data_IF_636234401578
#
_entry.id   IF_636234401578
#
_cell.length_a   1.000
_cell.length_b   1.000
_cell.length_c   1.000
_cell.angle_alpha   90.00
_cell.angle_beta   90.00
_cell.angle_gamma   90.00
#
_symmetry.space_group_name_H-M   'P 1'
#
loop_
_entity.id
_entity.type
_entity.pdbx_description
1 polymer ?
#
# COMPACT_ATOMS: atom_id res chain seq x y z
N UNK A 1 32.40 -40.71 -1.80
CA UNK A 1 31.06 -41.35 -1.69
C UNK A 1 29.58 -40.44 -1.23
N UNK A 2 28.70 -39.73 -1.38
CA UNK A 2 28.15 -39.89 -2.70
C UNK A 2 27.48 -38.31 -2.55
N UNK A 3 26.92 -37.89 -3.58
CA UNK A 3 26.13 -37.11 -3.92
C UNK A 3 25.11 -36.08 -3.21
N UNK A 4 24.93 -34.96 -3.24
CA UNK A 4 24.09 -33.68 -3.30
C UNK A 4 22.49 -34.13 -3.27
N UNK A 5 21.91 -32.86 -3.09
CA UNK A 5 20.39 -32.77 -3.39
C UNK A 5 20.45 -31.12 -3.67
N UNK A 6 20.66 -30.52 -4.36
CA UNK A 6 19.82 -29.51 -5.02
C UNK A 6 18.13 -29.72 -4.63
N UNK A 7 17.72 -28.37 -4.58
CA UNK A 7 15.74 -27.71 -4.59
C UNK A 7 14.67 -28.95 -3.91
N UNK A 8 14.16 -27.56 -3.13
CA UNK A 8 12.76 -28.20 -2.79
C UNK A 8 12.45 -26.39 -2.21
N UNK A 9 12.40 -25.44 -2.96
CA UNK A 9 11.48 -24.40 -3.22
C UNK A 9 9.95 -25.30 -3.72
N UNK A 10 9.12 -25.29 -3.42
CA UNK A 10 7.61 -26.03 -3.94
C UNK A 10 7.20 -26.32 -3.42
N UNK A 11 6.68 -26.36 -1.90
CA UNK A 11 5.44 -27.05 -1.40
C UNK A 11 4.71 -25.81 -0.41
N UNK A 12 3.61 -24.90 -1.05
CA UNK A 12 2.41 -25.24 -1.06
C UNK A 12 1.65 -23.96 -2.07
N UNK A 13 1.28 -25.01 -2.65
CA UNK A 13 0.19 -25.27 -3.62
C UNK A 13 -0.29 -26.75 -3.81
N UNK A 14 -1.63 -26.88 -3.98
CA UNK A 14 -2.22 -27.40 -4.45
C UNK A 14 -2.98 -28.17 -2.86
N UNK A 15 -4.21 -28.50 -2.02
CA UNK A 15 -5.35 -28.67 -3.05
C UNK A 15 -6.20 -27.91 -1.98
N UNK A 16 -7.57 -26.89 -2.18
CA UNK A 16 -8.43 -27.15 -3.07
C UNK A 16 -9.64 -28.77 -2.52
N UNK A 17 -10.92 -28.00 -2.17
CA UNK A 17 -12.05 -28.10 -1.90
C UNK A 17 -12.59 -29.52 -1.15
N UNK A 18 -13.63 -28.89 -0.19
CA UNK A 18 -14.67 -29.50 0.16
C UNK A 18 -15.81 -28.83 1.07
N UNK A 19 -16.81 -28.19 0.59
CA UNK A 19 -18.22 -28.49 0.70
C UNK A 19 -18.64 -27.91 2.18
N UNK A 20 -19.93 -27.05 1.93
CA UNK A 20 -20.78 -27.37 1.71
C UNK A 20 -21.97 -25.70 2.24
N UNK A 21 -22.98 -26.30 1.01
CA UNK A 21 -24.31 -25.40 0.85
C UNK A 21 -24.76 -25.22 2.06
N UNK A 22 -24.98 -24.07 2.53
CA UNK A 22 -26.19 -23.43 3.34
C UNK A 22 -26.85 -22.38 2.30
N UNK A 23 -28.29 -22.93 1.86
CA UNK A 23 -29.00 -21.61 1.27
C UNK A 23 -29.22 -20.22 2.66
N UNK A 24 -28.95 -19.08 1.68
CA UNK A 24 -29.79 -18.12 2.05
C UNK A 24 -30.59 -17.56 1.15
N UNK A 25 -31.82 -17.70 1.63
CA UNK A 25 -32.98 -16.84 1.17
C UNK A 25 -32.94 -15.70 0.48
N UNK A 26 -32.77 -15.72 -0.31
CA UNK A 26 -33.20 -14.15 -1.05
C UNK A 26 -34.53 -13.46 -0.51
N UNK A 27 -34.22 -12.93 0.71
CA UNK A 27 -35.18 -11.84 1.35
C UNK A 27 -35.55 -10.69 0.42
N UNK A 28 -35.80 -10.31 -0.83
CA UNK A 28 -36.07 -9.09 -1.26
C UNK A 28 -36.59 -7.69 0.01
N UNK A 29 -35.27 -7.51 0.29
CA UNK A 29 -35.50 -5.89 1.18
C UNK A 29 -35.57 -4.84 0.16
N UNK A 30 -36.46 -4.18 0.16
CA UNK A 30 -36.51 -2.58 -0.37
C UNK A 30 -36.03 -2.05 0.39
N UNK A 31 -34.55 -1.71 1.21
CA UNK A 31 -33.73 -1.13 1.62
C UNK A 31 -32.11 -0.54 0.63
N UNK A 32 -32.59 -1.00 -0.36
CA UNK A 32 -31.35 -1.15 -1.40
C UNK A 32 -30.14 0.44 -1.13
N UNK A 33 -31.13 1.31 -1.06
CA UNK A 33 -30.11 2.84 -0.85
C UNK A 33 -29.61 3.63 0.20
N UNK A 34 -30.33 2.70 0.85
CA UNK A 34 -29.53 3.28 2.54
C UNK A 34 -28.74 2.38 3.17
N UNK A 35 -28.24 1.11 2.91
CA UNK A 35 -27.89 0.06 2.85
C UNK A 35 -26.24 0.27 1.90
N UNK A 36 -26.58 0.90 0.66
CA UNK A 36 -25.89 0.88 -0.31
C UNK A 36 -24.94 2.39 0.87
N UNK A 37 -25.55 3.61 0.79
CA UNK A 37 -25.28 4.77 1.13
C UNK A 37 -23.96 4.47 2.08
N UNK A 38 -24.63 3.78 3.60
CA UNK A 38 -23.69 2.96 4.50
C UNK A 38 -22.31 2.49 4.05
N UNK A 39 -22.88 1.42 3.43
CA UNK A 39 -21.54 1.25 2.61
C UNK A 39 -20.52 1.76 2.29
N UNK A 40 -21.17 2.59 0.86
CA UNK A 40 -20.33 3.49 -0.05
C UNK A 40 -19.43 5.07 1.39
N UNK A 41 -20.00 5.16 2.47
CA UNK A 41 -19.48 6.53 3.29
C UNK A 41 -18.02 4.99 4.08
N UNK A 42 -18.69 4.08 4.35
CA UNK A 42 -17.80 2.89 5.51
C UNK A 42 -16.01 3.14 4.25
N UNK A 43 -16.92 2.79 3.11
CA UNK A 43 -15.90 2.36 1.92
C UNK A 43 -14.29 3.72 1.70
N UNK A 44 -15.40 4.72 1.35
CA UNK A 44 -14.43 6.02 1.31
C UNK A 44 -13.45 6.28 2.84
N UNK A 45 -14.13 6.28 3.88
CA UNK A 45 -13.16 6.07 5.04
C UNK A 45 -12.03 5.07 5.01
N UNK A 46 -12.26 4.09 4.46
CA UNK A 46 -11.66 3.13 4.54
C UNK A 46 -9.71 3.35 3.18
N UNK A 47 -10.68 4.46 2.16
CA UNK A 47 -9.95 4.86 0.89
C UNK A 47 -8.64 6.00 1.94
N UNK A 48 -9.61 6.49 2.52
CA UNK A 48 -8.97 7.92 3.26
C UNK A 48 -7.91 7.82 4.39
N UNK A 49 -8.13 6.63 5.29
CA UNK A 49 -7.51 5.88 5.64
C UNK A 49 -6.19 5.64 5.62
N UNK A 50 -6.12 4.63 4.11
CA UNK A 50 -5.20 4.09 3.61
C UNK A 50 -3.90 5.00 3.09
N UNK A 51 -4.66 6.48 2.52
CA UNK A 51 -4.04 7.31 1.57
C UNK A 51 -3.11 8.16 3.10
N UNK A 52 -3.85 8.37 4.17
CA UNK A 52 -3.01 8.69 5.33
C UNK A 52 -1.61 7.66 5.22
N UNK A 53 -2.38 6.75 5.44
CA UNK A 53 -1.27 5.53 6.46
C UNK A 53 0.33 5.88 5.02
N UNK A 54 -0.22 6.08 3.59
CA UNK A 54 0.78 5.93 3.13
C UNK A 54 1.43 7.10 2.91
N UNK A 55 1.09 8.42 3.36
CA UNK A 55 1.35 9.58 3.34
C UNK A 55 2.66 9.42 4.48
N UNK A 56 2.16 9.04 5.74
CA UNK A 56 2.89 8.88 6.95
C UNK A 56 4.17 8.02 6.48
N UNK A 57 4.53 6.79 5.94
CA UNK A 57 5.04 6.26 5.13
C UNK A 57 5.93 6.64 4.62
N UNK A 58 5.61 7.76 3.93
CA UNK A 58 6.41 8.55 2.65
C UNK A 58 6.80 9.29 3.38
N UNK A 59 6.26 10.35 4.38
CA UNK A 59 7.32 11.06 5.61
C UNK A 59 8.25 10.46 6.20
N UNK A 60 8.12 9.42 6.67
CA UNK A 60 9.26 8.46 7.32
C UNK A 60 10.09 7.92 6.55
N UNK A 61 10.29 7.75 5.08
CA UNK A 61 10.88 7.12 3.95
C UNK A 61 11.97 8.55 4.28
N UNK A 62 11.03 9.59 3.65
CA UNK A 62 11.45 10.96 3.59
C UNK A 62 12.51 11.15 4.41
N UNK A 63 12.28 11.25 5.51
CA UNK A 63 13.34 11.35 7.11
C UNK A 63 14.94 10.90 6.82
N UNK A 64 14.68 9.13 6.42
CA UNK A 64 15.60 8.41 6.35
C UNK A 64 16.33 8.39 5.01
N UNK A 65 16.03 8.87 4.22
CA UNK A 65 16.59 9.68 3.19
C UNK A 65 17.42 10.45 3.54
N UNK A 66 16.92 11.68 4.27
CA UNK A 66 17.67 13.10 4.63
C UNK A 66 19.02 12.37 5.82
N UNK A 67 18.87 11.35 6.51
CA UNK A 67 19.56 11.11 7.52
C UNK A 67 20.79 10.32 6.85
N UNK A 68 20.60 9.75 5.39
CA UNK A 68 21.24 9.15 4.84
C UNK A 68 22.27 9.94 3.87
N UNK A 69 21.52 11.17 3.13
CA UNK A 69 22.48 12.25 2.82
C UNK A 69 23.55 12.96 3.85
N UNK A 70 22.93 13.03 4.76
CA UNK A 70 23.48 13.74 6.00
C UNK A 70 24.67 12.65 6.49
N UNK A 71 24.58 11.89 6.63
CA UNK A 71 25.93 10.99 6.29
C UNK A 71 26.65 10.17 5.86
N UNK A 72 25.85 10.70 4.18
CA UNK A 72 27.03 10.39 3.30
C UNK A 72 27.91 11.65 2.82
N UNK A 73 27.39 13.31 3.20
CA UNK A 73 27.92 14.41 3.34
C UNK A 73 29.19 14.42 4.55
N UNK A 74 28.76 13.38 6.08
CA UNK A 74 29.75 13.57 6.51
C UNK A 74 31.27 12.43 6.63
N UNK A 75 30.82 11.07 5.81
CA UNK A 75 31.91 10.56 5.23
C UNK A 75 32.69 10.75 4.50
N UNK A 76 32.06 11.86 3.18
CA UNK A 76 32.89 12.68 2.10
C UNK A 76 33.72 13.39 3.48
N UNK A 77 33.29 14.17 3.79
CA UNK A 77 33.62 15.20 4.47
C UNK A 77 35.44 14.75 5.81
N UNK A 78 34.65 13.67 6.28
CA UNK A 78 35.99 13.22 7.07
C UNK A 78 36.46 11.83 6.57
N UNK A 79 36.44 11.63 5.25
CA UNK A 79 36.75 10.37 4.80
C UNK A 79 38.13 10.03 5.33
N UNK A 80 39.16 11.26 6.04
CA UNK A 80 40.50 10.77 6.54
C UNK A 80 40.16 9.46 7.97
N UNK A 81 38.90 9.84 8.24
CA UNK A 81 39.06 9.19 9.75
C UNK A 81 38.59 7.76 9.54
N UNK A 82 37.79 7.49 8.35
CA UNK A 82 37.81 6.01 8.17
C UNK A 82 38.61 4.99 7.01
N UNK A 83 39.83 6.10 6.51
CA UNK A 83 40.76 5.21 5.80
C UNK A 83 40.05 4.54 4.24
N UNK A 84 40.08 3.18 4.11
CA UNK A 84 40.13 2.90 3.09
C UNK A 84 38.11 2.35 3.35
N UNK A 85 37.58 2.22 4.84
CA UNK A 85 36.17 2.40 4.61
C UNK A 85 36.10 3.08 4.02
N UNK A 86 35.82 4.48 4.25
CA UNK A 86 35.38 5.72 3.65
C UNK A 86 34.39 5.35 2.22
N UNK A 87 35.12 4.78 1.58
CA UNK A 87 34.23 3.98 0.07
C UNK A 87 33.36 3.67 0.79
N UNK A 88 33.34 2.59 1.19
CA UNK A 88 32.24 1.56 1.32
C UNK A 88 31.02 2.26 2.52
N UNK A 89 31.61 3.18 3.04
CA UNK A 89 30.51 3.88 4.26
C UNK A 89 29.79 4.75 3.23
N UNK A 90 30.02 5.56 2.15
CA UNK A 90 29.74 6.59 1.09
C UNK A 90 28.68 5.71 0.15
N UNK A 91 29.02 4.80 -0.36
CA UNK A 91 28.46 3.72 -1.46
C UNK A 91 27.09 2.97 -0.39
N UNK A 92 26.95 2.93 0.76
CA UNK A 92 26.14 2.45 1.53
C UNK A 92 25.11 3.64 1.89
N UNK A 93 25.80 4.79 2.07
CA UNK A 93 24.94 5.80 3.01
C UNK A 93 24.33 6.11 1.62
N UNK A 94 24.98 6.65 0.49
CA UNK A 94 23.93 6.82 -0.89
C UNK A 94 22.91 5.93 -1.72
N UNK A 95 23.21 4.71 -1.50
CA UNK A 95 22.07 3.41 -2.07
C UNK A 95 20.98 3.51 -1.00
N UNK A 96 20.91 3.86 -0.05
CA UNK A 96 20.29 3.76 1.21
C UNK A 96 19.24 4.83 1.64
N UNK A 97 20.01 6.52 0.82
CA UNK A 97 19.32 7.10 0.28
C UNK A 97 18.66 7.50 -0.63
N UNK A 98 18.72 6.91 -1.89
CA UNK A 98 17.91 6.69 -3.31
C UNK A 98 17.17 5.55 -2.46
N UNK A 99 17.38 4.35 -1.90
CA UNK A 99 16.40 3.39 -1.72
C UNK A 99 14.95 4.11 -0.96
N UNK A 100 15.55 4.32 -0.23
CA UNK A 100 13.96 5.71 0.95
C UNK A 100 13.66 6.61 0.30
N UNK A 101 14.59 7.14 -0.86
CA UNK A 101 13.36 8.40 -1.74
C UNK A 101 12.63 7.48 -2.92
N UNK A 102 13.49 6.54 -2.90
CA UNK A 102 12.41 5.36 -3.91
C UNK A 102 10.92 5.17 -3.31
N UNK A 103 11.37 4.73 -2.31
CA UNK A 103 10.04 4.17 -1.58
C UNK A 103 8.85 5.63 -1.24
N UNK A 104 9.58 6.68 -0.94
CA UNK A 104 8.73 7.36 -0.55
C UNK A 104 7.90 8.26 -1.75
N UNK A 105 8.38 8.00 -3.33
CA UNK A 105 7.67 8.38 -3.98
C UNK A 105 6.72 6.80 -3.97
N UNK A 106 7.11 5.79 -3.78
CA UNK A 106 6.11 4.60 -4.19
C UNK A 106 4.80 4.94 -3.21
N UNK A 107 5.30 5.19 -2.16
CA UNK A 107 4.04 5.64 -0.91
C UNK A 107 3.24 6.60 -1.75
N UNK A 108 3.91 7.59 -1.96
CA UNK A 108 3.08 9.34 -2.46
C UNK A 108 2.12 8.73 -3.59
N UNK A 109 2.31 7.24 -4.49
CA UNK A 109 1.69 7.19 -5.78
C UNK A 109 0.45 5.94 -4.88
N UNK A 110 1.05 5.55 -4.07
CA UNK A 110 0.09 4.73 -3.40
C UNK A 110 -1.16 5.83 -2.85
N UNK A 111 -0.50 6.09 -1.82
CA UNK A 111 -1.69 7.65 -1.26
C UNK A 111 -3.04 7.84 -2.62
N UNK A 112 -2.10 8.50 -3.63
CA UNK A 112 -2.48 9.21 -4.88
C UNK A 112 -4.01 8.25 -5.21
N UNK A 113 -3.85 6.58 -5.36
CA UNK A 113 -4.16 6.04 -6.15
C UNK A 113 -5.31 5.73 -4.97
N UNK A 114 -5.19 5.79 -3.79
CA UNK A 114 -6.29 5.77 -2.97
C UNK A 114 -7.26 6.63 -2.41
N UNK A 115 -6.71 8.32 -3.26
CA UNK A 115 -7.32 9.42 -3.44
C UNK A 115 -8.37 9.55 -4.38
N UNK A 116 -7.70 8.58 -5.17
CA UNK A 116 -8.16 8.56 -6.99
C UNK A 116 -9.87 7.90 -6.80
N UNK A 117 -9.90 6.73 -5.66
CA UNK A 117 -10.37 5.97 -5.85
C UNK A 117 -11.59 6.39 -4.74
N UNK A 118 -11.32 7.27 -3.47
CA UNK A 118 -12.05 7.70 -2.27
C UNK A 118 -12.94 8.86 -3.70
N UNK A 119 -12.41 9.56 -4.21
CA UNK A 119 -13.06 10.64 -5.33
C UNK A 119 -14.16 10.16 -6.67
N UNK A 120 -13.85 8.74 -6.76
CA UNK A 120 -14.88 8.19 -7.65
C UNK A 120 -15.79 7.21 -6.89
N UNK A 121 -15.41 6.80 -6.06
CA UNK A 121 -16.41 6.60 -4.88
C UNK A 121 -17.47 8.12 -4.40
N UNK A 122 -16.92 8.95 -4.02
CA UNK A 122 -18.02 10.07 -3.72
C UNK A 122 -18.93 10.52 -4.91
N UNK A 123 -17.99 10.70 -6.31
CA UNK A 123 -18.73 11.19 -7.28
C UNK A 123 -20.23 10.09 -7.53
N UNK A 124 -19.46 8.79 -7.94
CA UNK A 124 -20.69 7.61 -7.78
C UNK A 124 -21.72 7.81 -7.00
N UNK A 125 -21.06 7.86 -5.85
CA UNK A 125 -22.66 8.03 -5.09
C UNK A 125 -23.76 9.05 -4.70
N UNK A 126 -22.68 10.35 -5.34
CA UNK A 126 -23.58 11.69 -5.57
C UNK A 126 -23.89 11.97 -6.47
N UNK A 127 -24.06 11.16 -7.68
CA UNK A 127 -24.37 11.08 -9.64
C UNK A 127 -25.55 9.75 -9.50
N UNK A 128 -25.98 9.23 -8.38
CA UNK A 128 -26.72 8.04 -8.36
C UNK A 128 -28.00 8.74 -8.17
N UNK A 129 -28.89 8.31 -9.51
CA UNK A 129 -30.47 9.26 -9.28
C UNK A 129 -31.37 8.83 -8.39
N UNK A 130 -32.29 9.71 -7.78
CA UNK A 130 -33.15 8.98 -6.97
C UNK A 130 -34.02 8.07 -7.80
N UNK A 131 -34.18 6.96 -6.90
CA UNK A 131 -34.75 5.74 -7.84
C UNK A 131 -36.26 6.47 -7.69
N UNK A 132 -36.88 6.59 -8.93
CA UNK A 132 -38.19 7.06 -9.08
C UNK A 132 -39.42 6.09 -8.47
N UNK A 133 -40.08 6.25 -7.48
CA UNK A 133 -40.96 5.62 -6.56
C UNK A 133 -42.10 6.73 -7.73
N UNK A 134 -42.39 5.89 -8.93
CA UNK A 134 -43.95 5.95 -9.52
C UNK A 134 -44.47 4.81 -9.04
N UNK A 135 -45.62 4.52 -8.48
CA UNK A 135 -46.74 3.63 -8.80
C UNK A 135 -48.12 4.61 -8.40
N UNK A 136 -49.12 4.97 -8.85
CA UNK A 136 -49.97 5.51 -8.55
C UNK A 136 -51.53 4.37 -8.08
#
# INVERSE_FOLDING_TARGET
MKKGKLVAISYIFAMAAALLTTAVSFAEVTEDSDAKKVHSVVTLNDYEARARNHEDAAKEMQTKAQEQKRLLEQYKAKSYLYGRQAQDLQGHAHALARKYDNAAKAHIREAESYRGMAIQLAEDTFCAPPTKTEHC
#
